data_IF_248103321080
#
_entry.id   IF_248103321080
#
_cell.length_a   1.000
_cell.length_b   1.000
_cell.length_c   1.000
_cell.angle_alpha   90.00
_cell.angle_beta   90.00
_cell.angle_gamma   90.00
#
_symmetry.space_group_name_H-M   'P 1'
#
loop_
_entity.id
_entity.type
_entity.pdbx_description
1 polymer ?
#
# COMPACT_ATOMS: atom_id res chain seq x y z
N UNK A 1 6.11 -51.73 -15.42
CA UNK A 1 6.77 -50.52 -14.54
C UNK A 1 6.78 -49.41 -15.50
N UNK A 2 5.99 -49.07 -16.05
CA UNK A 2 6.18 -47.28 -16.81
C UNK A 2 5.35 -46.50 -16.61
N UNK A 3 3.98 -46.95 -15.80
CA UNK A 3 2.73 -46.19 -15.45
C UNK A 3 3.04 -45.01 -14.28
N UNK A 4 3.96 -45.16 -13.72
CA UNK A 4 3.92 -44.39 -12.71
C UNK A 4 5.11 -42.97 -12.61
N UNK A 5 5.82 -43.10 -13.42
CA UNK A 5 7.04 -41.53 -13.88
C UNK A 5 6.15 -40.83 -15.05
N UNK A 6 4.75 -41.48 -15.80
CA UNK A 6 4.43 -40.40 -16.46
C UNK A 6 2.99 -39.79 -15.16
N UNK A 7 2.45 -40.26 -14.12
CA UNK A 7 1.68 -39.86 -13.54
C UNK A 7 2.69 -38.70 -12.56
N UNK A 8 3.44 -38.99 -12.32
CA UNK A 8 4.30 -37.25 -11.62
C UNK A 8 4.69 -36.02 -12.77
N UNK A 9 4.85 -36.26 -13.77
CA UNK A 9 5.26 -35.11 -14.69
C UNK A 9 4.03 -34.54 -14.85
N UNK A 10 2.77 -35.37 -14.98
CA UNK A 10 1.72 -34.69 -15.33
C UNK A 10 1.02 -33.46 -13.95
N UNK A 11 1.84 -33.93 -12.74
CA UNK A 11 1.42 -33.20 -11.81
C UNK A 11 2.19 -31.85 -11.66
N UNK A 12 3.56 -31.89 -11.76
CA UNK A 12 4.61 -31.31 -12.07
C UNK A 12 4.36 -30.03 -12.66
N UNK A 13 4.02 -30.75 -13.75
CA UNK A 13 3.64 -29.47 -15.01
C UNK A 13 1.97 -28.50 -14.60
N UNK A 14 1.10 -29.36 -14.06
CA UNK A 14 0.16 -28.49 -13.48
C UNK A 14 0.35 -27.56 -12.23
N UNK A 15 1.12 -28.03 -11.31
CA UNK A 15 1.46 -27.13 -10.43
C UNK A 15 2.16 -25.40 -10.93
N UNK A 16 3.20 -25.94 -11.52
CA UNK A 16 4.08 -24.98 -12.46
C UNK A 16 3.18 -23.71 -13.18
N UNK A 17 1.84 -24.23 -13.73
CA UNK A 17 0.98 -23.04 -14.15
C UNK A 17 0.15 -22.59 -13.03
N UNK A 18 -0.40 -23.61 -12.29
CA UNK A 18 -1.15 -23.08 -11.29
C UNK A 18 -0.85 -22.06 -10.28
N UNK A 19 0.98 -22.08 -10.02
CA UNK A 19 1.67 -21.04 -8.83
C UNK A 19 1.79 -19.39 -9.79
N UNK A 20 1.89 -18.86 -10.84
CA UNK A 20 1.84 -17.61 -11.13
C UNK A 20 0.29 -17.44 -11.19
N UNK A 21 -0.43 -17.84 -11.38
CA UNK A 21 -2.22 -17.88 -11.67
C UNK A 21 -2.88 -17.37 -9.78
N UNK A 22 -2.64 -18.26 -9.30
CA UNK A 22 -2.65 -17.95 -7.76
C UNK A 22 -1.82 -16.28 -7.20
N UNK A 23 -0.82 -16.13 -7.61
CA UNK A 23 0.04 -14.85 -7.12
C UNK A 23 -0.67 -13.83 -7.89
N UNK A 24 -1.42 -13.77 -9.32
CA UNK A 24 -1.72 -12.71 -9.75
C UNK A 24 -3.34 -12.33 -9.60
N UNK A 25 -3.96 -13.53 -8.77
CA UNK A 25 -5.58 -13.73 -8.24
C UNK A 25 -5.19 -12.81 -7.02
N UNK A 26 -4.24 -13.05 -6.16
CA UNK A 26 -4.09 -12.66 -5.27
C UNK A 26 -3.92 -11.12 -5.06
N UNK A 27 -2.52 -11.07 -6.16
CA UNK A 27 -2.50 -9.28 -6.12
C UNK A 27 -3.42 -8.72 -6.80
N UNK A 28 -4.54 -9.35 -7.80
CA UNK A 28 -5.82 -8.40 -8.16
C UNK A 28 -6.60 -8.28 -7.03
N UNK A 29 -6.67 -9.30 -6.02
CA UNK A 29 -7.34 -8.78 -5.19
C UNK A 29 -6.99 -8.33 -4.01
N UNK A 30 -5.89 -7.97 -4.10
CA UNK A 30 -5.29 -6.83 -2.87
C UNK A 30 -5.32 -5.43 -3.72
N UNK A 31 -5.49 -5.19 -4.82
CA UNK A 31 -5.22 -4.09 -5.22
C UNK A 31 -7.15 -3.31 -5.66
N UNK A 32 -7.72 -4.40 -5.38
CA UNK A 32 -9.57 -3.44 -5.27
C UNK A 32 -9.72 -3.26 -4.33
N UNK A 33 -9.34 -2.90 -2.73
CA UNK A 33 -9.45 -2.33 -2.16
C UNK A 33 -8.32 -1.14 -1.77
N UNK A 34 -7.11 -1.12 -2.19
CA UNK A 34 -6.50 0.27 -3.04
C UNK A 34 -7.05 1.17 -3.55
N UNK A 35 -7.64 0.71 -4.31
CA UNK A 35 -8.51 1.37 -5.58
C UNK A 35 -9.67 2.30 -5.21
N UNK A 36 -10.26 1.12 -3.84
CA UNK A 36 -11.43 2.36 -3.87
C UNK A 36 -10.97 2.43 -2.50
N UNK A 37 -10.16 2.63 -1.94
CA UNK A 37 -8.97 3.66 -0.80
C UNK A 37 -9.07 5.47 -1.53
N UNK A 38 -7.99 5.18 -2.32
CA UNK A 38 -7.75 5.97 -3.49
C UNK A 38 -9.03 7.23 -4.24
N UNK A 39 -10.24 6.16 -5.10
CA UNK A 39 -11.34 7.10 -4.89
C UNK A 39 -11.71 7.68 -3.65
N UNK A 40 -12.07 7.08 -2.61
CA UNK A 40 -12.70 7.40 -1.42
C UNK A 40 -11.97 8.92 -1.22
N UNK A 41 -10.58 9.31 -1.17
CA UNK A 41 -9.65 9.60 -0.69
C UNK A 41 -9.90 10.89 -1.92
N UNK A 42 -10.02 10.66 -2.80
CA UNK A 42 -9.68 12.21 -4.03
C UNK A 42 -11.57 12.81 -3.75
N UNK A 43 -12.59 12.07 -3.09
CA UNK A 43 -13.63 12.46 -2.69
C UNK A 43 -13.58 13.21 -1.50
N UNK A 44 -12.92 12.60 -0.42
CA UNK A 44 -12.95 13.62 0.75
C UNK A 44 -11.84 14.69 0.26
N UNK A 45 -11.16 14.94 -0.69
CA UNK A 45 -10.14 16.28 -1.23
C UNK A 45 -10.71 17.11 -1.81
N UNK A 46 -12.15 16.49 -2.67
CA UNK A 46 -12.99 17.13 -3.47
C UNK A 46 -13.80 18.41 -2.46
N UNK A 47 -14.49 17.62 -1.27
CA UNK A 47 -15.06 17.64 -0.61
C UNK A 47 -14.14 19.02 0.70
N UNK A 48 -13.02 19.03 0.98
CA UNK A 48 -12.09 19.63 1.45
C UNK A 48 -12.01 20.85 0.88
N UNK A 49 -11.54 20.66 -0.41
CA UNK A 49 -11.77 21.85 -1.18
C UNK A 49 -12.67 23.28 -1.95
N UNK A 50 -14.41 22.29 -1.64
CA UNK A 50 -15.42 22.44 -1.53
C UNK A 50 -15.85 23.53 -0.11
N UNK A 51 -15.06 23.76 1.13
CA UNK A 51 -15.62 23.78 2.62
C UNK A 51 -14.53 24.56 2.81
N UNK A 52 -13.14 24.12 2.39
CA UNK A 52 -11.98 25.71 2.70
C UNK A 52 -11.91 26.69 1.67
N UNK A 53 -12.01 26.24 0.56
CA UNK A 53 -11.84 27.15 -0.45
C UNK A 53 -10.32 26.32 -1.46
N UNK A 54 -9.82 26.67 -2.32
CA UNK A 54 -8.70 26.00 -3.51
C UNK A 54 -7.10 26.61 -2.51
N UNK A 55 -6.77 25.88 -1.86
CA UNK A 55 -5.54 26.15 -1.29
C UNK A 55 -4.50 25.55 -2.01
N UNK A 56 -3.31 25.84 -1.91
CA UNK A 56 -2.14 25.28 -2.57
C UNK A 56 -1.76 23.97 -2.63
N UNK A 57 -2.32 24.07 -0.55
CA UNK A 57 -2.23 22.41 -0.07
C UNK A 57 -3.24 21.45 -1.10
N UNK A 58 -4.70 21.59 -1.14
CA UNK A 58 -5.49 21.07 -1.15
C UNK A 58 -4.97 20.49 -2.96
N UNK A 59 -4.95 21.82 -3.46
CA UNK A 59 -4.23 21.46 -5.21
C UNK A 59 -3.32 20.39 -5.27
N UNK A 60 -2.46 20.53 -4.62
CA UNK A 60 -1.23 19.46 -4.07
C UNK A 60 -1.37 18.25 -3.98
N UNK A 61 -2.32 18.24 -2.93
CA UNK A 61 -2.71 16.56 -2.68
C UNK A 61 -3.61 15.83 -3.56
N UNK A 62 -4.48 16.99 -4.44
CA UNK A 62 -5.31 16.73 -5.58
C UNK A 62 -4.64 15.89 -6.80
N UNK A 63 -3.23 16.89 -7.39
CA UNK A 63 -2.45 16.03 -7.91
C UNK A 63 -1.79 14.90 -7.46
N UNK A 64 -1.19 14.51 -6.32
CA UNK A 64 -1.00 13.44 -5.97
C UNK A 64 -1.80 12.47 -5.74
N UNK A 65 -3.06 12.32 -5.07
CA UNK A 65 -3.94 11.84 -5.67
C UNK A 65 -4.47 11.47 -7.48
N UNK A 66 -4.83 12.16 -8.07
CA UNK A 66 -4.40 11.81 -9.75
C UNK A 66 -3.19 10.95 -10.09
N UNK A 67 -2.13 11.08 -9.66
CA UNK A 67 -0.74 10.61 -9.56
C UNK A 67 -1.29 8.77 -9.00
N UNK A 68 -1.19 9.20 -8.27
CA UNK A 68 -1.42 7.99 -7.37
C UNK A 68 -2.31 6.67 -7.96
N UNK A 69 -3.50 7.57 -8.45
CA UNK A 69 -4.53 6.67 -9.49
C UNK A 69 -4.23 6.28 -10.55
N UNK A 70 -3.19 6.97 -11.21
CA UNK A 70 -2.12 6.24 -12.50
C UNK A 70 -1.18 5.36 -12.49
N UNK A 71 -1.20 5.19 -11.09
CA UNK A 71 -0.02 4.06 -10.53
C UNK A 71 -0.71 2.70 -10.48
N UNK A 72 -1.93 2.83 -9.71
CA UNK A 72 -2.86 1.67 -8.99
C UNK A 72 -3.51 1.44 -10.51
N UNK A 73 -3.77 2.50 -11.35
CA UNK A 73 -3.92 1.87 -13.02
C UNK A 73 -2.77 0.97 -13.74
N UNK A 74 -2.16 1.25 -13.50
CA UNK A 74 -0.14 0.66 -14.12
C UNK A 74 -0.36 -0.07 -13.79
N UNK A 75 -0.18 -0.13 -12.93
CA UNK A 75 0.49 -1.56 -11.85
C UNK A 75 -1.24 -3.20 -12.10
N UNK A 76 -2.35 -2.64 -12.21
CA UNK A 76 -3.13 -3.21 -12.80
C UNK A 76 -3.52 -3.69 -13.95
N UNK A 77 -2.22 -3.09 -15.27
CA UNK A 77 -2.73 -3.53 -16.48
C UNK A 77 -1.04 -4.05 -16.69
N UNK A 78 -0.44 -4.06 -15.41
CA UNK A 78 0.91 -5.10 -15.49
C UNK A 78 0.69 -6.64 -15.91
N UNK A 79 1.13 -7.02 -16.74
CA UNK A 79 1.08 -8.35 -16.92
C UNK A 79 1.78 -8.74 -16.19
N UNK A 80 1.24 -9.29 -14.59
CA UNK A 80 2.46 -10.43 -14.05
C UNK A 80 2.78 -11.78 -13.94
N UNK A 81 1.82 -12.25 -15.51
CA UNK A 81 2.50 -13.41 -16.07
C UNK A 81 3.80 -13.77 -16.81
N UNK A 82 4.35 -12.17 -17.09
CA UNK A 82 5.61 -12.30 -17.68
C UNK A 82 6.57 -11.75 -16.98
N UNK A 83 6.43 -11.33 -15.80
CA UNK A 83 7.19 -10.86 -15.20
C UNK A 83 7.90 -12.55 -14.95
N UNK A 84 6.81 -13.51 -14.40
CA UNK A 84 6.85 -14.51 -13.46
C UNK A 84 7.48 -15.75 -14.69
N UNK A 85 7.59 -15.42 -15.98
CA UNK A 85 8.08 -16.43 -17.06
C UNK A 85 9.65 -16.04 -17.63
N UNK A 86 9.74 -14.76 -16.82
CA UNK A 86 11.34 -14.67 -17.61
C UNK A 86 12.36 -15.35 -16.66
N UNK A 87 12.11 -16.20 -15.79
CA UNK A 87 13.30 -16.65 -14.49
C UNK A 87 13.33 -18.39 -15.25
N UNK A 88 12.28 -19.24 -16.19
CA UNK A 88 13.13 -19.81 -17.10
C UNK A 88 14.00 -20.19 -17.92
N UNK A 89 14.18 -18.79 -18.83
CA UNK A 89 15.37 -18.77 -19.68
C UNK A 89 16.80 -18.66 -18.97
N UNK A 90 17.00 -19.44 -18.61
CA UNK A 90 18.29 -19.97 -18.60
C UNK A 90 18.83 -20.92 -18.87
N UNK A 91 19.31 -20.47 -20.18
CA UNK A 91 20.30 -21.30 -21.12
C UNK A 91 21.43 -21.79 -19.82
N UNK A 92 20.94 -23.02 -19.82
CA UNK A 92 21.94 -23.77 -19.31
C UNK A 92 23.35 -23.29 -19.94
N UNK A 93 24.21 -23.13 -19.46
CA UNK A 93 25.82 -22.46 -19.80
C UNK A 93 26.23 -23.74 -20.90
N UNK A 94 25.97 -22.97 -22.20
CA UNK A 94 26.51 -24.02 -23.33
C UNK A 94 27.89 -24.46 -23.01
N UNK A 95 28.16 -25.64 -22.14
CA UNK A 95 29.38 -26.13 -21.75
C UNK A 95 29.98 -26.38 -23.41
N UNK A 96 30.93 -25.28 -23.57
CA UNK A 96 31.64 -25.64 -25.34
C UNK A 96 32.09 -27.13 -25.17
N UNK A 97 31.78 -28.05 -25.87
CA UNK A 97 32.13 -29.72 -25.59
C UNK A 97 33.70 -29.74 -25.81
N UNK A 98 34.04 -29.99 -24.09
CA UNK A 98 35.22 -29.96 -24.21
C UNK A 98 36.16 -31.28 -25.25
N UNK A 99 37.15 -30.58 -26.15
CA UNK A 99 37.90 -31.64 -26.83
C UNK A 99 38.38 -33.06 -25.39
N UNK A 100 37.99 -33.82 -26.02
CA UNK A 100 38.44 -35.09 -25.01
C UNK A 100 40.33 -35.20 -25.52
N UNK A 101 40.51 -34.53 -24.48
CA UNK A 101 42.17 -34.61 -24.65
C UNK A 101 42.43 -35.55 -23.41
N UNK A 102 43.13 -36.53 -23.94
CA UNK A 102 43.10 -37.67 -22.76
C UNK A 102 44.77 -37.57 -22.05
N UNK A 103 44.34 -36.78 -20.90
CA UNK A 103 45.20 -36.40 -19.90
C UNK A 103 44.89 -37.57 -19.06
N UNK A 104 46.04 -38.52 -18.92
CA UNK A 104 46.30 -39.73 -17.46
C UNK A 104 46.80 -38.52 -16.43
N UNK A 105 45.92 -39.28 -15.64
CA UNK A 105 47.14 -39.16 -13.73
C UNK A 105 47.13 -38.81 -12.97
N UNK A 106 46.87 -38.02 -11.94
CA UNK A 106 47.09 -39.12 -10.82
C UNK A 106 45.91 -38.93 -9.45
N UNK A 107 46.37 -39.88 -8.94
CA UNK A 107 45.45 -40.58 -8.34
C UNK A 107 45.54 -39.52 -6.60
N UNK A 108 44.88 -39.01 -6.30
CA UNK A 108 44.26 -38.09 -5.02
C UNK A 108 43.63 -38.78 -4.22
N UNK A 109 43.79 -39.20 -3.40
CA UNK A 109 43.00 -39.96 -1.91
C UNK A 109 41.89 -38.68 -1.26
N UNK A 110 41.26 -38.34 -1.36
CA UNK A 110 40.23 -37.45 -0.93
C UNK A 110 39.63 -37.78 -0.34
N UNK A 111 39.74 -37.71 1.11
CA UNK A 111 39.17 -37.99 2.46
C UNK A 111 37.55 -38.45 2.54
N UNK A 112 36.80 -39.00 2.53
CA UNK A 112 35.43 -39.08 2.69
C UNK A 112 34.97 -38.71 3.80
N UNK A 113 34.52 -37.27 3.51
CA UNK A 113 34.02 -36.64 5.07
C UNK A 113 32.27 -37.16 5.20
N UNK A 114 31.71 -38.39 5.78
CA UNK A 114 30.97 -38.53 6.49
C UNK A 114 30.19 -37.53 7.30
N UNK A 115 29.28 -36.59 7.05
CA UNK A 115 28.52 -35.23 7.12
C UNK A 115 27.34 -36.26 7.69
N UNK A 116 26.58 -36.51 8.34
CA UNK A 116 25.11 -37.16 8.47
C UNK A 116 24.40 -35.27 8.89
N UNK A 117 24.13 -34.76 8.06
CA UNK A 117 23.02 -33.73 8.11
C UNK A 117 21.65 -34.19 8.62
N UNK A 118 21.56 -34.13 9.95
CA UNK A 118 20.19 -33.89 10.70
C UNK A 118 19.49 -33.35 10.05
N UNK A 119 18.55 -33.95 9.56
CA UNK A 119 17.03 -33.60 8.52
C UNK A 119 15.99 -33.55 9.79
N UNK A 120 15.91 -33.31 10.64
CA UNK A 120 14.62 -33.32 11.55
C UNK A 120 14.82 -32.02 12.31
N UNK A 121 13.91 -30.87 12.03
CA UNK A 121 12.94 -29.93 12.85
C UNK A 121 12.84 -28.68 12.04
N UNK A 122 12.40 -28.69 11.03
CA UNK A 122 10.94 -27.54 10.27
C UNK A 122 9.72 -28.16 10.82
N UNK A 123 9.25 -28.17 11.80
CA UNK A 123 8.22 -28.58 12.11
C UNK A 123 7.82 -27.50 13.13
N UNK A 124 7.04 -26.34 12.34
CA UNK A 124 5.62 -25.69 12.99
C UNK A 124 6.22 -25.06 14.28
N UNK A 125 6.62 -23.35 13.87
CA UNK A 125 6.48 -22.76 14.66
C UNK A 125 5.96 -21.31 14.47
N UNK A 126 4.77 -21.61 13.07
CA UNK A 126 4.29 -19.90 12.65
C UNK A 126 3.12 -19.50 13.27
N UNK A 127 2.54 -20.48 14.62
CA UNK A 127 1.12 -20.03 14.65
C UNK A 127 1.05 -19.23 15.80
N UNK A 128 2.21 -18.87 17.17
CA UNK A 128 2.43 -18.18 18.10
C UNK A 128 2.35 -16.35 17.96
N UNK A 129 2.74 -15.78 16.45
CA UNK A 129 2.97 -14.88 16.85
C UNK A 129 2.33 -13.76 16.68
N UNK A 130 1.15 -14.54 16.45
CA UNK A 130 -0.27 -13.60 15.66
C UNK A 130 -1.09 -13.04 16.87
N UNK A 131 -1.08 -13.76 17.82
CA UNK A 131 -2.08 -13.19 19.26
C UNK A 131 -2.02 -12.15 20.08
N UNK A 132 -0.61 -11.71 20.09
CA UNK A 132 0.03 -10.29 20.54
C UNK A 132 -0.34 -9.12 19.50
N UNK A 133 -1.29 -9.13 18.18
CA UNK A 133 -1.51 -7.83 17.97
C UNK A 133 -2.57 -7.20 17.97
N UNK A 134 -3.40 -6.76 18.77
CA UNK A 134 -4.80 -6.52 18.82
C UNK A 134 -4.35 -5.38 19.15
N UNK A 135 -3.47 -4.76 20.32
CA UNK A 135 -3.09 -3.74 20.62
C UNK A 135 -2.46 -2.65 19.97
N UNK A 136 -1.36 -2.93 18.67
CA UNK A 136 -0.66 -1.88 17.92
C UNK A 136 -1.79 -1.11 17.07
N UNK A 137 -2.92 -1.68 16.74
CA UNK A 137 -3.87 -0.92 15.92
C UNK A 137 -4.93 0.19 16.51
N UNK A 138 -5.09 -0.20 17.68
CA UNK A 138 -5.86 0.56 18.78
C UNK A 138 -4.50 1.54 19.12
N UNK A 139 -3.78 1.53 19.58
CA UNK A 139 -2.40 2.56 19.98
C UNK A 139 -2.29 3.02 18.82
N UNK A 140 -2.22 3.16 17.63
CA UNK A 140 -1.71 3.84 16.51
C UNK A 140 -3.15 5.17 15.96
N UNK A 141 -4.43 4.69 15.91
CA UNK A 141 -5.38 5.68 16.26
C UNK A 141 -5.53 6.43 17.03
N UNK A 142 -4.56 6.38 18.74
CA UNK A 142 -4.93 7.22 19.79
C UNK A 142 -3.79 7.88 19.13
N UNK A 143 -2.81 7.60 18.95
CA UNK A 143 -1.90 8.38 18.46
C UNK A 143 -2.06 10.16 17.60
N UNK A 144 -2.42 9.62 16.48
CA UNK A 144 -3.49 10.86 15.84
C UNK A 144 -4.33 11.67 16.26
N UNK A 145 -5.13 11.34 17.48
CA UNK A 145 -6.06 12.08 17.57
C UNK A 145 -5.16 12.95 19.00
N UNK A 146 -4.41 12.64 19.25
CA UNK A 146 -3.09 13.82 19.97
C UNK A 146 -2.26 14.52 19.60
N UNK A 147 -2.31 14.12 18.44
CA UNK A 147 -1.42 15.05 17.33
C UNK A 147 -2.02 16.10 16.48
N UNK A 148 -3.11 16.07 16.39
CA UNK A 148 -3.96 16.87 15.94
C UNK A 148 -4.20 17.87 16.64
N UNK A 149 -4.61 17.57 18.35
CA UNK A 149 -5.03 18.84 18.89
C UNK A 149 -3.68 19.54 19.28
N UNK A 150 -2.57 18.84 19.92
CA UNK A 150 -1.54 19.96 20.15
C UNK A 150 -0.92 21.06 19.54
N UNK A 151 -1.15 20.74 17.52
CA UNK A 151 -0.97 21.90 16.51
C UNK A 151 -1.91 22.68 16.70
N UNK A 152 -3.03 22.58 16.80
CA UNK A 152 -4.36 23.78 16.73
C UNK A 152 -4.21 24.17 18.01
N UNK A 153 -3.47 24.21 19.24
CA UNK A 153 -3.44 25.02 20.75
C UNK A 153 -1.69 25.83 20.51
N UNK A 154 -1.18 25.60 19.40
CA UNK A 154 0.28 26.99 19.47
C UNK A 154 -0.34 27.87 18.57
N UNK A 155 -0.94 27.95 17.64
CA UNK A 155 -2.09 28.79 16.85
C UNK A 155 -2.59 30.16 17.41
N UNK A 156 -2.56 29.86 18.96
CA UNK A 156 -3.92 30.95 19.34
C UNK A 156 -2.60 31.56 20.40
N UNK A 157 -1.56 31.48 20.88
CA UNK A 157 -0.82 31.65 22.25
C UNK A 157 0.43 33.28 21.57
N UNK A 158 0.14 33.48 20.61
CA UNK A 158 1.68 34.38 20.45
C UNK A 158 0.58 35.73 19.58
N UNK A 159 0.35 36.51 20.64
CA UNK A 159 0.05 38.21 20.44
C UNK A 159 -0.59 38.46 21.64
N UNK A 160 -0.15 39.03 23.30
CA UNK A 160 -0.09 40.37 23.07
C UNK A 160 0.28 40.14 24.63
N UNK A 161 1.16 40.88 24.65
CA UNK A 161 1.91 41.43 25.73
C UNK A 161 2.60 42.75 25.41
N UNK A 162 1.52 43.78 25.25
CA UNK A 162 2.00 45.32 25.61
C UNK A 162 0.47 46.11 25.77
N UNK A 163 -0.14 46.26 26.52
CA UNK A 163 -1.06 47.81 26.54
C UNK A 163 -1.17 47.57 28.24
N UNK A 164 -1.20 48.39 29.00
CA UNK A 164 -1.71 49.35 29.82
C UNK A 164 -3.09 49.31 30.69
N UNK A 165 -3.44 49.16 31.90
CA UNK A 165 -4.50 48.76 32.48
C UNK A 165 -5.27 50.25 32.58
N UNK A 166 -6.28 50.46 31.28
CA UNK A 166 -7.34 51.68 31.47
C UNK A 166 -8.27 50.87 32.49
N UNK A 167 -8.58 51.05 33.45
CA UNK A 167 -9.73 51.69 34.13
C UNK A 167 -11.13 51.59 33.23
N UNK A 168 -12.03 50.99 32.70
CA UNK A 168 -12.99 51.15 32.25
C UNK A 168 -14.45 50.09 33.10
N UNK A 169 -14.55 50.83 33.67
CA UNK A 169 -16.60 50.93 33.73
C UNK A 169 -17.56 50.06 32.83
N UNK A 170 -18.08 48.83 33.20
CA UNK A 170 -18.97 48.39 32.50
C UNK A 170 -20.67 49.27 32.40
N UNK A 171 -20.51 49.10 31.35
CA UNK A 171 -21.95 49.81 30.44
C UNK A 171 -22.76 48.53 29.93
N UNK A 172 -24.02 48.47 30.83
CA UNK A 172 -24.59 47.27 30.39
C UNK A 172 -25.43 47.49 28.57
N UNK A 173 -25.96 46.56 27.89
CA UNK A 173 -26.97 46.77 27.00
C UNK A 173 -27.18 47.46 25.53
N UNK A 174 -27.17 46.27 24.41
CA UNK A 174 -28.44 46.31 23.73
C UNK A 174 -28.23 44.43 22.64
N UNK A 175 -29.50 44.24 22.71
CA UNK A 175 -29.82 43.02 21.96
C UNK A 175 -30.04 43.55 20.33
N UNK A 176 -29.55 43.04 19.58
CA UNK A 176 -29.95 43.08 18.34
C UNK A 176 -30.60 42.03 17.63
N UNK A 177 -31.51 41.97 17.36
CA UNK A 177 -32.02 40.60 16.69
C UNK A 177 -31.70 41.01 15.01
N UNK A 178 -31.54 40.17 14.36
CA UNK A 178 -31.29 40.34 12.96
C UNK A 178 -32.55 38.83 12.39
N UNK A 179 -33.22 39.74 11.79
CA UNK A 179 -34.04 38.35 10.95
C UNK A 179 -33.55 38.51 9.36
N UNK A 180 -34.08 36.94 8.58
CA UNK A 180 -33.27 36.84 7.63
C UNK A 180 -33.47 37.82 6.32
N UNK A 181 -33.15 37.24 5.08
CA UNK A 181 -33.95 36.66 4.04
C UNK A 181 -33.48 35.60 3.27
N UNK A 182 -34.68 34.87 3.16
CA UNK A 182 -34.82 33.82 2.02
C UNK A 182 -34.78 34.06 0.64
N UNK A 183 -34.24 33.78 -0.17
CA UNK A 183 -33.79 33.96 -1.93
C UNK A 183 -34.51 32.80 -2.92
N UNK A 184 -35.22 32.62 -3.25
CA UNK A 184 -36.38 31.30 -4.33
C UNK A 184 -35.71 32.35 -5.55
N UNK A 185 -34.87 31.97 -6.02
CA UNK A 185 -34.56 32.13 -7.76
C UNK A 185 -34.89 30.77 -8.83
N UNK A 186 -36.10 31.19 -9.47
CA UNK A 186 -36.43 29.84 -10.24
C UNK A 186 -36.27 30.29 -11.65
N UNK A 187 -35.66 29.33 -12.56
CA UNK A 187 -35.42 29.96 -14.36
C UNK A 187 -36.31 28.91 -14.87
N UNK A 188 -37.67 28.97 -15.35
CA UNK A 188 -37.68 28.25 -15.88
C UNK A 188 -37.88 28.84 -17.63
N UNK A 189 -36.69 27.88 -18.46
CA UNK A 189 -36.59 28.65 -20.05
C UNK A 189 -36.79 27.38 -21.20
N UNK A 190 -37.61 27.94 -21.43
CA UNK A 190 -38.64 27.19 -22.56
C UNK A 190 -37.93 27.15 -23.98
N UNK A 191 -37.43 26.79 -24.63
CA UNK A 191 -37.02 27.03 -26.10
C UNK A 191 -38.03 26.20 -27.38
N UNK A 192 -38.26 26.95 -28.21
CA UNK A 192 -39.27 26.13 -29.32
C UNK A 192 -38.02 25.82 -30.35
#
# INVERSE_FOLDING_TARGET
MGHLAHSADVRATWLEKSVPLMIEATILAALTPLRAFVDDLATRVTACESRQGETSEVTTLKVEVADLRKDVDYLKSTDFTSLLETSDERDAPEIPPATIGDVRRDEAIVDESDAETDEEQIEIQEESIYEDLPDLEETSMQSLIHTSLIETSMAALSGSSTVVPSEVTPRPSARDQIDAPNNDAQTDGTTV
#
